data_IF_090829960330
#
_entry.id   IF_090829960330
#
_cell.length_a   1.000
_cell.length_b   1.000
_cell.length_c   1.000
_cell.angle_alpha   90.00
_cell.angle_beta   90.00
_cell.angle_gamma   90.00
#
_symmetry.space_group_name_H-M   'P 1'
#
loop_
_entity.id
_entity.type
_entity.pdbx_description
1 polymer ?
#
# COMPACT_ATOMS: atom_id res chain seq x y z
N UNK A 1 -1.72 -8.21 -21.18
CA UNK A 1 -0.91 -9.01 -20.17
C UNK A 1 0.43 -8.19 -20.50
N UNK A 2 1.19 -7.12 -19.41
CA UNK A 2 1.81 -6.78 -19.56
C UNK A 2 3.38 -7.76 -19.42
N UNK A 3 3.57 -8.15 -20.74
CA UNK A 3 5.03 -8.70 -19.81
C UNK A 3 5.97 -7.50 -20.06
N UNK A 4 6.18 -7.24 -18.59
CA UNK A 4 6.92 -6.37 -18.37
C UNK A 4 8.43 -7.86 -18.68
N UNK A 5 9.66 -6.86 -19.69
CA UNK A 5 11.03 -7.88 -20.18
C UNK A 5 11.50 -7.18 -18.42
N UNK A 6 11.66 -8.36 -17.76
CA UNK A 6 12.54 -7.98 -16.61
C UNK A 6 14.20 -8.45 -16.62
N UNK A 7 14.19 -8.60 -17.84
CA UNK A 7 15.58 -9.41 -18.02
C UNK A 7 17.03 -8.25 -18.24
N UNK A 8 16.61 -7.29 -18.52
CA UNK A 8 17.66 -5.83 -18.49
C UNK A 8 18.53 -6.14 -17.52
N UNK A 9 18.02 -6.02 -16.19
CA UNK A 9 18.91 -5.68 -14.92
C UNK A 9 18.25 -6.06 -13.89
N UNK A 10 18.60 -7.71 -13.64
CA UNK A 10 17.97 -8.00 -12.53
C UNK A 10 18.28 -7.87 -10.77
N UNK A 11 19.47 -6.95 -10.58
CA UNK A 11 19.91 -6.52 -9.87
C UNK A 11 18.95 -5.29 -9.11
N UNK A 12 18.61 -4.62 -10.17
CA UNK A 12 18.13 -3.16 -10.38
C UNK A 12 16.55 -3.39 -9.20
N UNK A 13 16.28 -4.88 -9.45
CA UNK A 13 14.66 -4.86 -9.56
C UNK A 13 14.46 -5.26 -7.62
N UNK A 14 15.31 -5.22 -6.83
CA UNK A 14 14.81 -5.20 -5.37
C UNK A 14 15.86 -4.28 -4.83
N UNK A 15 16.51 -3.04 -5.67
CA UNK A 15 16.90 -1.80 -5.10
C UNK A 15 15.92 -1.04 -4.72
N UNK A 16 15.95 -0.27 -3.49
CA UNK A 16 14.89 0.40 -3.02
C UNK A 16 15.42 2.10 -3.46
N UNK A 17 14.19 2.31 -4.45
CA UNK A 17 13.90 3.65 -5.25
C UNK A 17 14.57 4.91 -4.70
N UNK A 18 15.71 5.75 -4.25
CA UNK A 18 15.96 6.65 -3.22
C UNK A 18 15.11 7.99 -3.18
N UNK A 19 13.81 8.00 -4.47
CA UNK A 19 13.28 9.08 -4.51
C UNK A 19 11.82 8.42 -4.23
N UNK A 20 11.47 7.62 -4.81
CA UNK A 20 10.30 7.03 -4.41
C UNK A 20 9.52 6.41 -3.05
N UNK A 21 11.06 5.74 -2.13
CA UNK A 21 11.10 4.55 -1.44
C UNK A 21 10.46 3.42 -1.62
N UNK A 22 10.50 3.25 -2.67
CA UNK A 22 10.11 1.57 -2.68
C UNK A 22 10.77 0.86 -4.01
N UNK A 23 10.70 -0.62 -3.84
CA UNK A 23 11.41 -1.23 -5.44
C UNK A 23 10.81 -1.31 -6.79
N UNK A 24 11.40 -1.72 -7.54
CA UNK A 24 10.44 -1.92 -9.00
C UNK A 24 9.78 -3.63 -8.93
N UNK A 25 10.12 -4.31 -7.89
CA UNK A 25 9.73 -5.45 -7.46
C UNK A 25 8.34 -5.34 -7.20
N UNK A 26 7.61 -4.25 -5.53
CA UNK A 26 6.43 -3.56 -5.49
C UNK A 26 5.71 -3.16 -6.13
N UNK A 27 6.10 -2.16 -7.30
CA UNK A 27 5.49 -1.72 -8.10
C UNK A 27 4.85 -3.19 -9.08
N UNK A 28 5.66 -4.01 -9.39
CA UNK A 28 5.18 -4.81 -10.19
C UNK A 28 4.00 -5.98 -9.28
N UNK A 29 4.59 -6.18 -8.42
CA UNK A 29 3.30 -7.08 -7.62
C UNK A 29 1.96 -5.79 -7.34
N UNK A 30 2.37 -4.54 -7.14
CA UNK A 30 1.16 -4.00 -7.15
C UNK A 30 0.15 -3.96 -8.10
N UNK A 31 1.00 -3.97 -9.32
CA UNK A 31 0.17 -4.05 -10.98
C UNK A 31 -0.91 -5.38 -10.74
N UNK A 32 0.04 -6.52 -10.62
CA UNK A 32 -0.77 -7.66 -10.66
C UNK A 32 -2.19 -7.69 -9.49
N UNK A 33 -2.04 -7.27 -8.15
CA UNK A 33 -2.88 -7.07 -7.25
C UNK A 33 -3.94 -6.07 -7.96
N UNK A 34 -3.59 -5.11 -8.97
CA UNK A 34 -4.73 -4.00 -9.51
C UNK A 34 -5.30 -5.00 -10.81
N UNK A 35 -4.10 -4.95 -10.83
CA UNK A 35 -5.59 -6.10 -12.58
C UNK A 35 -6.06 -7.30 -12.18
N UNK A 36 -6.19 -7.95 -10.72
CA UNK A 36 -6.84 -8.95 -10.45
C UNK A 36 -8.25 -7.87 -9.80
N UNK A 37 -7.89 -7.04 -8.97
CA UNK A 37 -8.73 -6.36 -8.29
C UNK A 37 -9.73 -6.03 -9.57
N UNK A 38 -9.15 -5.47 -10.30
CA UNK A 38 -10.05 -5.17 -11.70
C UNK A 38 -11.16 -6.32 -12.21
N UNK A 39 -10.52 -7.31 -12.66
CA UNK A 39 -11.26 -8.34 -12.90
C UNK A 39 -12.07 -8.53 -11.95
N UNK A 40 -11.85 -8.51 -10.55
CA UNK A 40 -13.10 -8.83 -9.77
C UNK A 40 -14.10 -7.47 -9.95
N UNK A 41 -13.71 -6.27 -9.74
CA UNK A 41 -14.52 -5.50 -9.97
C UNK A 41 -15.61 -5.51 -11.05
N UNK A 42 -15.72 -6.33 -12.04
CA UNK A 42 -16.33 -6.04 -12.91
C UNK A 42 -17.32 -7.21 -13.36
N UNK A 43 -17.01 -8.57 -11.83
CA UNK A 43 -17.92 -9.21 -11.11
C UNK A 43 -18.57 -9.19 -10.04
N UNK A 44 -18.03 -8.57 -9.64
CA UNK A 44 -18.66 -8.75 -7.81
C UNK A 44 -19.42 -6.87 -7.68
N UNK A 45 -19.18 -6.00 -8.59
CA UNK A 45 -20.17 -4.97 -8.65
C UNK A 45 -21.36 -4.72 -9.71
N UNK A 46 -22.38 -4.31 -9.72
CA UNK A 46 -23.43 -4.93 -10.11
C UNK A 46 -23.47 -3.33 -11.15
N UNK A 47 -24.87 -3.79 -12.48
CA UNK A 47 -25.05 -2.05 -12.92
C UNK A 47 -25.45 -0.71 -12.40
N UNK A 48 -25.37 -0.95 -11.33
CA UNK A 48 -26.12 -0.13 -10.49
C UNK A 48 -24.80 0.48 -9.31
N UNK A 49 -23.89 0.30 -10.14
CA UNK A 49 -22.48 0.45 -9.05
C UNK A 49 -21.86 0.35 -7.79
N UNK A 50 -23.41 -1.36 -6.89
CA UNK A 50 -23.20 -1.57 -5.93
C UNK A 50 -22.26 -3.03 -5.88
N UNK A 51 -22.24 -3.60 -4.62
CA UNK A 51 -21.39 -4.37 -4.65
C UNK A 51 -22.47 -5.67 -4.69
N UNK A 52 -22.81 -6.36 -5.76
CA UNK A 52 -23.84 -7.73 -5.64
C UNK A 52 -23.74 -8.38 -4.16
N UNK A 53 -24.64 -8.57 -3.73
CA UNK A 53 -24.71 -8.75 -2.48
C UNK A 53 -24.19 -10.66 -2.50
N UNK A 54 -23.83 -11.25 -1.81
CA UNK A 54 -23.25 -12.67 -1.40
C UNK A 54 -22.00 -13.19 -2.67
N UNK A 55 -21.31 -11.32 -3.30
CA UNK A 55 -20.38 -12.25 -4.03
C UNK A 55 -19.53 -12.98 -3.38
N UNK A 56 -18.76 -14.39 -4.43
CA UNK A 56 -17.36 -14.72 -3.68
C UNK A 56 -16.31 -15.03 -5.33
N UNK A 57 -15.29 -15.11 -4.48
CA UNK A 57 -14.14 -15.18 -5.87
C UNK A 57 -14.07 -16.71 -6.09
N UNK A 58 -13.86 -17.29 -6.84
CA UNK A 58 -13.82 -18.37 -7.93
C UNK A 58 -12.65 -18.90 -6.92
N UNK A 59 -12.72 -20.18 -7.22
CA UNK A 59 -11.52 -21.46 -6.66
C UNK A 59 -10.10 -21.36 -7.29
N UNK A 60 -10.32 -20.79 -8.49
CA UNK A 60 -8.94 -20.73 -9.33
C UNK A 60 -8.79 -19.02 -9.10
N UNK A 61 -9.57 -17.93 -8.80
CA UNK A 61 -9.17 -16.69 -8.35
C UNK A 61 -8.08 -16.85 -6.88
N UNK A 62 -8.90 -17.58 -6.12
CA UNK A 62 -8.73 -17.84 -4.81
C UNK A 62 -7.22 -18.16 -4.47
N UNK A 63 -6.87 -19.31 -5.23
CA UNK A 63 -5.31 -19.86 -5.42
C UNK A 63 -4.58 -18.47 -6.26
N UNK A 64 -4.68 -18.04 -7.40
CA UNK A 64 -4.13 -16.84 -7.61
C UNK A 64 -3.83 -16.21 -6.85
N UNK A 65 -4.97 -15.60 -5.97
CA UNK A 65 -4.53 -14.88 -5.05
C UNK A 65 -3.14 -14.86 -3.93
N UNK A 66 -3.53 -16.06 -3.65
CA UNK A 66 -2.81 -17.09 -2.75
C UNK A 66 -1.38 -17.17 -2.94
N UNK A 67 -1.07 -17.33 -4.27
CA UNK A 67 0.29 -17.62 -4.74
C UNK A 67 0.74 -16.13 -4.59
N UNK A 68 -0.44 -14.88 -4.84
CA UNK A 68 0.15 -13.66 -5.25
C UNK A 68 0.91 -13.01 -3.37
N UNK A 69 0.00 -13.66 -2.82
CA UNK A 69 0.00 -13.17 -1.44
C UNK A 69 1.86 -13.64 -0.24
N UNK A 70 1.87 -15.02 -1.16
CA UNK A 70 3.24 -15.55 -1.03
C UNK A 70 4.35 -14.91 -1.57
N UNK A 71 4.37 -14.20 -2.71
CA UNK A 71 5.09 -13.33 -3.36
C UNK A 71 5.25 -12.28 -2.60
N UNK A 72 4.01 -11.15 -2.15
CA UNK A 72 4.15 -10.11 -1.34
C UNK A 72 5.08 -10.20 -0.01
N UNK A 73 4.60 -11.72 1.08
CA UNK A 73 5.58 -11.73 1.98
C UNK A 73 6.73 -12.25 1.46
N UNK A 74 7.41 -12.96 0.59
CA UNK A 74 8.77 -13.41 0.02
C UNK A 74 9.45 -11.81 0.09
N UNK A 75 8.71 -10.92 -0.32
CA UNK A 75 9.37 -9.46 -0.29
C UNK A 75 9.70 -8.57 0.64
N UNK A 76 8.75 -9.14 1.48
CA UNK A 76 8.97 -8.37 2.61
C UNK A 76 10.35 -8.84 3.59
N UNK A 77 10.05 -10.25 3.55
CA UNK A 77 12.10 -10.60 3.86
C UNK A 77 13.04 -10.29 2.89
N UNK A 78 13.40 -9.22 2.07
CA UNK A 78 14.46 -9.01 1.72
C UNK A 78 15.02 -8.28 2.30
N UNK A 79 16.55 -8.31 2.65
CA UNK A 79 17.40 -6.89 2.89
C UNK A 79 17.05 -6.10 1.94
N UNK A 80 16.99 -4.45 2.61
CA UNK A 80 16.94 -3.52 1.82
C UNK A 80 18.36 -2.96 1.22
N UNK A 81 18.34 -2.52 0.04
CA UNK A 81 19.18 -2.37 -0.66
C UNK A 81 19.39 -0.81 -1.56
N UNK A 82 20.33 -0.04 -0.80
CA UNK A 82 19.97 1.41 -1.90
C UNK A 82 20.69 1.48 -3.31
N UNK A 83 19.72 2.39 -3.95
CA UNK A 83 20.04 2.64 -5.12
C UNK A 83 21.31 2.73 -5.83
N UNK A 84 21.55 2.08 -7.19
CA UNK A 84 22.69 2.54 -7.57
C UNK A 84 23.29 4.33 -7.46
N UNK A 85 22.45 5.23 -7.47
CA UNK A 85 22.32 6.51 -7.66
C UNK A 85 22.72 7.23 -6.25
N UNK A 86 22.69 6.81 -5.25
CA UNK A 86 23.30 6.62 -3.48
C UNK A 86 24.90 6.33 -4.03
N UNK A 87 25.08 5.53 -4.43
CA UNK A 87 26.52 4.73 -4.51
C UNK A 87 26.70 5.43 -5.41
N UNK A 88 26.91 5.90 -6.58
CA UNK A 88 27.12 7.05 -7.54
C UNK A 88 27.78 8.46 -6.80
N UNK A 89 26.80 8.64 -6.00
CA UNK A 89 26.99 9.94 -5.14
C UNK A 89 27.82 10.40 -3.99
N UNK A 90 27.98 9.31 -3.57
CA UNK A 90 28.64 9.22 -2.53
C UNK A 90 27.43 9.17 -0.76
N UNK A 91 26.31 9.43 -1.36
CA UNK A 91 25.27 9.75 -0.29
C UNK A 91 25.22 8.84 0.35
N UNK A 92 25.56 7.12 0.41
CA UNK A 92 24.96 6.31 1.21
C UNK A 92 25.27 6.57 2.53
N UNK A 93 25.91 7.15 3.34
CA UNK A 93 25.67 7.46 4.66
C UNK A 93 24.68 8.35 4.91
N UNK A 94 23.71 8.83 4.16
CA UNK A 94 22.75 9.57 4.05
C UNK A 94 21.09 8.67 4.33
N UNK A 95 21.48 7.98 3.85
CA UNK A 95 20.60 6.75 3.79
C UNK A 95 19.98 6.09 4.74
N UNK A 96 18.96 6.66 5.28
CA UNK A 96 18.02 5.84 6.53
C UNK A 96 17.35 5.02 5.85
N UNK A 97 18.65 4.01 6.08
CA UNK A 97 18.15 2.07 5.94
C UNK A 97 16.30 2.05 6.44
N UNK A 98 16.48 2.20 7.62
CA UNK A 98 15.10 2.28 8.50
C UNK A 98 13.66 2.57 7.77
N UNK A 99 14.12 4.18 7.69
CA UNK A 99 13.44 4.65 7.27
C UNK A 99 12.47 4.21 6.04
N UNK A 100 13.39 4.20 4.75
CA UNK A 100 13.08 3.57 3.12
C UNK A 100 12.70 2.39 3.12
N UNK A 101 13.35 1.51 3.87
CA UNK A 101 12.57 -0.18 4.36
C UNK A 101 11.08 -0.05 4.72
N UNK A 102 10.70 0.67 5.85
CA UNK A 102 9.40 0.95 6.10
C UNK A 102 8.67 1.43 5.42
N UNK A 103 9.34 2.58 4.46
CA UNK A 103 8.23 3.28 3.14
C UNK A 103 8.39 2.19 2.21
N UNK A 104 8.95 0.99 1.82
CA UNK A 104 8.98 -0.37 0.87
C UNK A 104 7.94 -1.13 1.66
N UNK A 105 7.97 -1.26 2.60
CA UNK A 105 7.25 -2.09 3.48
C UNK A 105 5.76 -1.74 3.40
N UNK A 106 5.65 -0.37 3.89
CA UNK A 106 3.94 0.31 3.65
C UNK A 106 3.10 -0.07 2.09
N UNK A 107 4.32 -0.34 1.10
CA UNK A 107 3.52 -0.44 0.13
C UNK A 107 3.25 -1.13 0.39
N UNK A 108 3.60 -2.46 0.28
CA UNK A 108 3.70 -3.92 0.33
C UNK A 108 2.46 -4.27 0.82
N UNK A 109 2.53 -3.67 2.21
CA UNK A 109 1.25 -4.18 2.91
C UNK A 109 -0.19 -3.28 2.69
N UNK A 110 -0.47 -2.33 2.10
CA UNK A 110 -1.32 -1.44 1.25
C UNK A 110 -1.70 -2.61 -0.11
N UNK A 111 -0.85 -3.56 -0.82
CA UNK A 111 -1.54 -4.41 -1.24
C UNK A 111 -2.11 -5.44 -1.08
N UNK A 112 -1.50 -6.09 0.19
CA UNK A 112 -2.34 -7.11 1.12
C UNK A 112 -3.34 -6.53 1.17
N UNK A 113 -3.60 -5.44 2.03
CA UNK A 113 -5.11 -4.91 2.16
C UNK A 113 -6.00 -4.94 1.21
N UNK A 114 -5.66 -4.59 -0.60
CA UNK A 114 -5.71 -4.63 -1.64
C UNK A 114 -6.73 -5.64 -2.07
N UNK A 115 -6.07 -6.77 -1.95
CA UNK A 115 -5.30 -8.19 -2.26
C UNK A 115 -6.72 -8.57 -1.55
N UNK A 116 -6.40 -8.61 -0.17
CA UNK A 116 -7.93 -9.15 0.80
C UNK A 116 -9.27 -8.87 0.69
N UNK A 117 -8.84 -7.29 0.35
CA UNK A 117 -10.63 -6.88 0.30
C UNK A 117 -11.11 -6.53 -1.24
N UNK A 118 -10.60 -6.43 -2.42
CA UNK A 118 -10.89 -5.84 -3.59
C UNK A 118 -11.01 -7.96 -4.32
N UNK A 119 -9.94 -8.31 -4.36
CA UNK A 119 -9.87 -9.55 -4.78
C UNK A 119 -10.43 -10.78 -4.06
N UNK A 120 -10.19 -11.15 -2.86
CA UNK A 120 -10.85 -11.99 -2.22
C UNK A 120 -12.19 -11.60 -1.54
N UNK A 121 -12.64 -11.10 -1.42
CA UNK A 121 -14.00 -10.31 -0.29
C UNK A 121 -13.75 -10.16 0.80
N UNK A 122 -12.38 -10.33 1.35
CA UNK A 122 -12.80 -9.84 2.96
C UNK A 122 -13.35 -8.74 3.29
N UNK A 123 -14.37 -8.57 4.43
CA UNK A 123 -14.68 -7.29 5.15
C UNK A 123 -13.60 -6.50 5.87
N UNK A 124 -13.72 -5.55 5.75
CA UNK A 124 -12.45 -4.51 6.92
C UNK A 124 -12.34 -5.23 8.16
N UNK A 125 -13.87 -5.93 9.10
CA UNK A 125 -13.50 -6.59 10.35
C UNK A 125 -12.57 -7.64 10.45
N UNK A 126 -11.99 -8.56 8.77
CA UNK A 126 -11.29 -9.42 8.65
C UNK A 126 -9.87 -9.70 9.58
N UNK A 127 -9.33 -10.45 10.19
CA UNK A 127 -8.49 -10.56 10.94
C UNK A 127 -7.00 -10.10 9.91
N UNK A 128 -6.81 -10.78 8.96
CA UNK A 128 -5.51 -10.38 7.62
C UNK A 128 -6.08 -9.37 7.12
N UNK A 129 -7.22 -8.56 7.37
CA UNK A 129 -7.12 -7.22 7.00
C UNK A 129 -6.89 -6.12 8.21
N UNK A 130 -6.77 -6.41 9.16
CA UNK A 130 -6.25 -5.67 10.33
C UNK A 130 -5.37 -6.11 10.39
N UNK A 131 -4.74 -7.26 10.58
CA UNK A 131 -3.30 -7.54 10.19
C UNK A 131 -2.20 -6.57 9.49
N UNK A 132 -2.78 -6.14 8.28
CA UNK A 132 -2.20 -5.73 7.27
C UNK A 132 -2.36 -4.27 7.48
N UNK A 133 -3.42 -3.67 7.99
CA UNK A 133 -3.81 -2.15 8.19
C UNK A 133 -2.55 -2.03 9.53
N UNK A 134 -2.84 -3.04 10.33
CA UNK A 134 -1.56 -2.62 12.07
C UNK A 134 -0.08 -2.33 11.35
N UNK A 135 0.21 -3.43 10.22
CA UNK A 135 1.45 -3.45 9.66
C UNK A 135 2.00 -1.98 9.02
N UNK A 136 0.64 -1.31 8.15
CA UNK A 136 1.20 0.30 8.06
C UNK A 136 1.13 0.80 9.05
N UNK A 137 0.09 0.65 9.72
CA UNK A 137 0.39 1.67 11.05
C UNK A 137 2.28 1.34 11.91
N UNK A 138 2.55 0.17 11.57
CA UNK A 138 4.08 0.02 12.40
C UNK A 138 5.30 0.57 11.31
N UNK A 139 5.31 0.54 10.43
CA UNK A 139 6.07 1.43 9.13
C UNK A 139 5.65 2.85 9.35
N UNK A 140 4.36 3.43 9.30
CA UNK A 140 4.36 4.69 9.70
C UNK A 140 4.95 5.76 11.05
N UNK A 141 5.46 4.55 11.82
CA UNK A 141 6.16 5.01 13.79
C UNK A 141 7.61 5.10 12.84
N UNK A 142 8.40 4.49 11.82
CA UNK A 142 9.15 4.61 11.74
C UNK A 142 9.96 5.60 10.95
N UNK A 143 8.59 6.72 9.72
CA UNK A 143 9.19 7.28 8.64
C UNK A 143 8.70 8.93 9.59
N UNK A 144 9.68 9.67 9.39
CA UNK A 144 9.36 10.92 9.79
C UNK A 144 8.05 11.96 9.34
N UNK A 145 7.95 12.09 10.46
CA UNK A 145 6.17 13.80 9.89
C UNK A 145 7.00 14.64 9.17
N UNK A 146 6.52 15.09 8.28
CA UNK A 146 6.83 16.27 7.65
C UNK A 146 8.11 16.13 6.23
N UNK A 147 8.76 14.62 6.53
CA UNK A 147 9.86 14.30 5.27
C UNK A 147 9.28 14.42 4.03
N UNK A 148 10.41 13.98 3.09
CA UNK A 148 9.72 13.53 1.98
C UNK A 148 9.15 12.08 1.42
N UNK A 149 9.49 11.30 2.12
CA UNK A 149 9.44 10.29 2.11
C UNK A 149 7.40 10.46 2.54
N UNK A 150 7.18 10.97 3.23
CA UNK A 150 5.76 11.14 4.06
C UNK A 150 4.75 11.46 2.52
N UNK A 151 5.62 12.40 1.96
CA UNK A 151 4.40 12.32 0.44
C UNK A 151 4.33 11.79 -0.64
N UNK A 152 5.27 10.54 -0.49
CA UNK A 152 5.50 9.13 -1.15
C UNK A 152 4.16 8.35 -0.81
N UNK A 153 3.52 8.32 0.42
CA UNK A 153 3.35 7.42 1.73
C UNK A 153 1.46 7.28 1.22
N UNK A 154 0.89 8.55 0.59
CA UNK A 154 -0.40 8.40 -0.21
C UNK A 154 -1.33 7.55 -0.06
N UNK A 155 -1.03 6.26 -0.82
CA UNK A 155 -1.33 5.35 -0.92
C UNK A 155 -1.82 4.31 0.18
N UNK A 156 -0.38 4.18 0.81
CA UNK A 156 -0.41 3.50 1.48
C UNK A 156 -1.08 3.82 3.02
N UNK A 157 -1.39 5.09 3.39
CA UNK A 157 -2.29 6.29 4.35
C UNK A 157 -3.87 6.04 4.12
N UNK A 158 -3.77 6.17 2.90
CA UNK A 158 -5.30 6.31 2.66
C UNK A 158 -5.96 4.55 2.76
N UNK A 159 -5.31 3.64 2.20
CA UNK A 159 -5.90 2.12 2.19
C UNK A 159 -5.57 1.54 3.46
N UNK A 160 -4.73 2.13 4.90
CA UNK A 160 -5.00 1.70 6.35
C UNK A 160 -6.09 2.67 6.80
N UNK A 161 -6.17 4.06 6.52
CA UNK A 161 -7.08 5.10 7.13
C UNK A 161 -8.83 4.89 6.39
N UNK A 162 -9.06 3.88 5.29
CA UNK A 162 -10.57 3.70 4.84
C UNK A 162 -10.65 2.23 5.70
N UNK A 163 -9.50 1.31 5.99
CA UNK A 163 -10.22 0.29 6.78
C UNK A 163 -9.28 -0.04 8.04
N UNK A 164 -8.84 0.98 9.11
CA UNK A 164 -8.88 0.79 10.54
C UNK A 164 -9.61 0.99 10.64
N UNK A 165 -10.24 -0.15 12.52
CA UNK A 165 -11.36 0.29 13.07
C UNK A 165 -10.81 1.08 13.94
N UNK A 166 -9.63 1.09 14.84
CA UNK A 166 -9.30 2.09 15.87
C UNK A 166 -9.12 3.10 15.37
N UNK A 167 -9.86 4.36 16.36
CA UNK A 167 -10.38 5.36 15.89
C UNK A 167 -8.28 6.15 15.81
N UNK A 168 -7.86 5.61 17.42
CA UNK A 168 -6.32 6.52 17.87
C UNK A 168 -5.68 6.41 16.30
N UNK A 169 -5.66 5.20 15.51
CA UNK A 169 -5.11 5.15 14.53
C UNK A 169 -5.49 5.68 13.44
N UNK A 170 -6.71 5.89 13.11
CA UNK A 170 -7.42 6.56 12.02
C UNK A 170 -6.94 8.26 12.18
N UNK A 171 -7.36 8.66 13.64
CA UNK A 171 -6.81 10.18 13.76
C UNK A 171 -4.88 10.39 13.44
N UNK A 172 -4.16 9.82 13.81
CA UNK A 172 -3.16 9.62 13.41
C UNK A 172 -2.45 9.46 11.78
N UNK A 173 -3.60 9.14 11.24
CA UNK A 173 -3.59 8.93 9.63
C UNK A 173 -3.64 10.17 9.40
N UNK A 174 -5.16 10.41 9.74
CA UNK A 174 -5.62 12.09 9.33
C UNK A 174 -5.00 12.82 9.91
N UNK A 175 -4.16 13.01 10.64
CA UNK A 175 -2.86 14.28 10.48
C UNK A 175 -1.39 14.13 9.62
N UNK A 176 -1.13 13.06 9.74
CA UNK A 176 -0.26 12.63 8.57
C UNK A 176 -0.52 13.13 7.36
N UNK A 177 -1.71 12.91 6.75
CA UNK A 177 -2.51 13.70 5.52
C UNK A 177 -2.72 14.87 5.66
N UNK A 178 -2.51 15.36 6.59
CA UNK A 178 -2.48 16.91 6.64
C UNK A 178 -1.49 18.08 7.27
N UNK A 179 -0.14 16.73 7.18
CA UNK A 179 1.13 17.28 7.06
C UNK A 179 1.22 17.04 5.81
N UNK A 180 1.58 16.28 4.88
CA UNK A 180 1.37 16.39 3.17
C UNK A 180 0.80 17.27 2.73
N UNK A 181 -0.78 17.77 3.19
CA UNK A 181 -1.38 19.18 2.51
C UNK A 181 -0.85 20.53 3.01
N UNK A 182 -0.30 20.06 3.95
CA UNK A 182 0.61 21.54 4.43
C UNK A 182 2.10 21.77 3.27
N UNK A 183 2.43 20.80 3.29
CA UNK A 183 3.42 21.10 1.78
C UNK A 183 3.44 20.95 0.54
N UNK A 184 1.63 21.15 0.21
CA UNK A 184 1.22 22.19 -0.85
C UNK A 184 0.84 21.21 -1.91
N UNK A 185 0.34 20.22 -1.21
CA UNK A 185 -0.65 18.86 -2.12
C UNK A 185 -1.50 18.79 -2.19
N UNK A 186 -2.50 20.16 -2.07
CA UNK A 186 -4.10 20.58 -1.96
C UNK A 186 -4.79 19.16 -2.50
N UNK A 187 -4.37 18.27 -3.43
CA UNK A 187 -5.25 17.14 -3.65
C UNK A 187 -5.82 16.23 -2.41
N UNK A 188 -5.26 16.61 -1.37
CA UNK A 188 -4.47 15.28 -0.20
C UNK A 188 -5.90 15.74 0.68
N UNK A 189 -6.58 17.48 0.48
CA UNK A 189 -7.30 17.99 1.36
C UNK A 189 -8.72 16.79 1.40
N UNK A 190 -9.07 16.69 0.23
CA UNK A 190 -10.48 16.03 0.38
C UNK A 190 -10.96 14.39 1.20
N UNK A 191 -9.61 13.94 0.60
CA UNK A 191 -9.15 12.51 1.18
C UNK A 191 -8.94 12.92 2.69
N UNK A 192 -7.86 13.69 2.87
CA UNK A 192 -8.13 13.96 4.69
C UNK A 192 -9.61 14.43 5.33
N UNK A 193 -9.97 15.14 4.96
CA UNK A 193 -11.78 15.25 5.37
C UNK A 193 -12.27 14.24 5.69
N UNK A 194 -12.87 13.36 4.02
CA UNK A 194 -13.20 12.37 4.05
C UNK A 194 -12.94 11.28 5.22
N UNK A 195 -11.51 10.70 5.38
CA UNK A 195 -11.51 10.18 6.73
C UNK A 195 -11.67 11.30 8.18
N UNK A 196 -11.70 12.04 8.22
CA UNK A 196 -12.04 12.84 9.90
C UNK A 196 -13.40 12.88 9.71
N UNK A 197 -14.25 12.95 8.27
CA UNK A 197 -15.88 12.57 8.80
C UNK A 197 -16.17 11.61 9.18
N UNK A 198 -15.51 10.35 8.57
CA UNK A 198 -16.23 9.19 8.64
C UNK A 198 -15.99 8.65 10.20
N UNK A 199 -14.77 8.89 10.84
CA UNK A 199 -14.97 9.65 12.53
C UNK A 199 -16.28 10.09 13.33
N UNK A 200 -16.98 10.99 12.46
CA UNK A 200 -18.48 11.60 13.11
C UNK A 200 -19.15 10.65 13.01
N UNK A 201 -19.07 10.19 11.82
CA UNK A 201 -20.39 9.23 11.43
C UNK A 201 -19.91 7.89 11.21
N UNK A 202 -20.64 6.50 12.41
CA UNK A 202 -20.20 5.52 12.27
C UNK A 202 -21.48 4.53 11.29
N UNK A 203 -21.32 5.12 9.86
CA UNK A 203 -22.26 4.62 9.04
C UNK A 203 -21.32 4.70 7.81
N UNK A 204 -20.66 3.52 7.33
CA UNK A 204 -21.20 2.88 6.00
C UNK A 204 -20.71 1.24 6.10
#
# INVERSE_FOLDING_TARGET
MLEYQIDEHPDEFDEIDCIMGFTTRCVYILAKIAEFARACDRQRIGPDHRIIPYWKPSPELITKAWKLEEEVKASLTLPPQPCKHLHASGDVARWDAREMQSTNDAFHWAGLVHLHRRVLGKPSEHEDVQAAVLKIHECLKNIRMGGTAEACLLFPMFTAGCDTLDETHRAMIAQRLMSVESTGMMQVRNGARYLSLSIVNNFI
#
